data_IF_132894858151
#
_entry.id   IF_132894858151
#
_cell.length_a   1.000
_cell.length_b   1.000
_cell.length_c   1.000
_cell.angle_alpha   90.00
_cell.angle_beta   90.00
_cell.angle_gamma   90.00
#
_symmetry.space_group_name_H-M   'P 1'
#
loop_
_entity.id
_entity.type
_entity.pdbx_description
1 polymer ?
#
# COMPACT_ATOMS: atom_id res chain seq x y z
N UNK A 1 -16.44 -70.73 25.32
CA UNK A 1 -16.70 -69.15 25.52
C UNK A 1 -16.17 -68.75 26.66
N UNK A 2 -15.18 -68.15 26.53
CA UNK A 2 -13.83 -67.50 27.54
C UNK A 2 -12.89 -66.57 26.69
N UNK A 3 -12.69 -65.75 25.94
CA UNK A 3 -11.94 -64.71 25.25
C UNK A 3 -12.22 -63.58 25.03
N UNK A 4 -12.05 -62.86 26.14
CA UNK A 4 -12.84 -61.08 25.80
C UNK A 4 -12.17 -60.42 27.56
N UNK A 5 -12.02 -60.97 28.55
CA UNK A 5 -11.87 -60.21 29.65
C UNK A 5 -9.88 -59.79 29.49
N UNK A 6 -9.19 -60.37 29.03
CA UNK A 6 -7.47 -60.50 29.23
C UNK A 6 -7.45 -58.75 28.36
N UNK A 7 -7.88 -59.17 27.33
CA UNK A 7 -7.76 -57.42 26.42
C UNK A 7 -7.55 -56.10 27.07
N UNK A 8 -8.72 -56.13 27.41
CA UNK A 8 -9.15 -54.64 28.13
C UNK A 8 -8.06 -54.53 29.39
N UNK A 9 -7.72 -55.47 30.36
CA UNK A 9 -7.43 -55.42 31.38
C UNK A 9 -5.90 -55.13 31.07
N UNK A 10 -5.09 -55.49 29.49
CA UNK A 10 -3.66 -55.10 29.40
C UNK A 10 -3.56 -53.43 29.06
N UNK A 11 -4.96 -53.38 28.58
CA UNK A 11 -4.89 -51.60 27.71
C UNK A 11 -5.00 -50.72 28.66
N UNK A 12 -6.00 -51.15 30.17
CA UNK A 12 -6.05 -50.35 31.40
C UNK A 12 -4.71 -49.80 31.68
N UNK A 13 -3.67 -51.44 32.39
CA UNK A 13 -2.67 -51.10 33.02
C UNK A 13 -1.65 -50.13 32.25
N UNK A 14 -1.69 -50.40 31.09
CA UNK A 14 -0.69 -49.39 30.36
C UNK A 14 -1.04 -48.08 30.28
N UNK A 15 -2.50 -47.48 30.24
CA UNK A 15 -3.00 -46.08 30.31
C UNK A 15 -2.15 -45.56 31.69
N UNK A 16 -2.57 -46.75 32.68
CA UNK A 16 -2.57 -46.23 34.63
C UNK A 16 -0.76 -46.11 34.77
N UNK A 17 -0.11 -46.75 33.85
CA UNK A 17 1.72 -46.74 34.15
C UNK A 17 1.98 -45.77 33.04
N UNK A 18 1.68 -45.16 32.11
CA UNK A 18 1.98 -43.96 31.61
C UNK A 18 1.69 -42.58 32.23
N UNK A 19 0.38 -42.51 33.50
CA UNK A 19 -0.08 -41.40 34.09
C UNK A 19 0.81 -41.49 35.25
N UNK A 20 1.41 -42.58 35.75
CA UNK A 20 2.11 -42.59 37.11
C UNK A 20 3.92 -42.38 36.86
N UNK A 21 4.30 -42.23 35.35
CA UNK A 21 5.50 -41.82 34.42
C UNK A 21 5.39 -39.78 33.99
N UNK A 22 4.46 -39.48 34.51
CA UNK A 22 4.54 -38.11 33.91
C UNK A 22 4.21 -38.12 32.50
N UNK A 23 4.29 -39.11 31.70
CA UNK A 23 3.96 -39.09 30.12
C UNK A 23 2.26 -39.45 30.12
N UNK A 24 1.47 -38.36 30.09
CA UNK A 24 0.23 -38.25 29.84
C UNK A 24 0.34 -38.33 28.14
N UNK A 25 -0.58 -39.12 27.59
CA UNK A 25 -0.30 -39.06 26.10
C UNK A 25 0.31 -37.87 25.31
N UNK A 26 1.36 -37.57 24.64
CA UNK A 26 1.58 -36.55 23.89
C UNK A 26 0.79 -36.43 23.12
N UNK A 27 0.40 -35.13 23.58
CA UNK A 27 -0.28 -34.53 22.38
C UNK A 27 -0.19 -33.23 21.74
N UNK A 28 0.94 -33.37 21.22
CA UNK A 28 1.97 -32.34 20.64
C UNK A 28 1.79 -30.92 21.03
N UNK A 29 1.16 -30.49 21.78
CA UNK A 29 1.17 -29.16 22.28
C UNK A 29 2.49 -28.38 23.00
N UNK A 30 3.14 -29.48 23.15
CA UNK A 30 4.94 -28.72 23.71
C UNK A 30 5.60 -28.64 22.36
N UNK A 31 5.14 -29.58 21.62
CA UNK A 31 6.21 -29.40 20.18
C UNK A 31 6.05 -27.76 19.62
N UNK A 32 3.93 -27.65 19.55
CA UNK A 32 3.65 -26.67 19.27
C UNK A 32 4.23 -25.18 19.84
N UNK A 33 3.72 -25.43 21.11
CA UNK A 33 4.54 -24.08 21.66
C UNK A 33 6.29 -24.01 21.59
N UNK A 34 7.07 -24.87 21.44
CA UNK A 34 7.98 -24.79 20.78
C UNK A 34 8.64 -24.30 18.95
N UNK A 35 7.37 -24.89 18.67
CA UNK A 35 7.52 -24.59 17.20
C UNK A 35 7.24 -22.98 16.89
N UNK A 36 6.07 -22.60 17.75
CA UNK A 36 6.25 -21.08 17.95
C UNK A 36 7.03 -20.32 18.30
N UNK A 37 8.15 -20.40 18.98
CA UNK A 37 8.97 -19.94 19.42
C UNK A 37 10.28 -19.78 18.20
N UNK A 38 10.45 -21.13 18.00
CA UNK A 38 11.65 -20.77 16.73
C UNK A 38 10.67 -20.61 15.18
N UNK A 39 9.35 -19.93 15.54
CA UNK A 39 9.09 -19.15 14.38
C UNK A 39 9.20 -17.62 14.26
N UNK A 40 9.04 -17.31 15.46
CA UNK A 40 9.69 -16.44 16.07
C UNK A 40 10.86 -15.74 15.86
N UNK A 41 11.61 -16.63 16.07
CA UNK A 41 13.21 -16.64 16.38
C UNK A 41 13.58 -16.79 14.66
N UNK A 42 12.99 -16.79 13.82
CA UNK A 42 13.09 -16.91 12.54
C UNK A 42 14.03 -18.49 12.08
N UNK A 43 13.91 -19.27 13.13
CA UNK A 43 14.48 -20.67 12.96
C UNK A 43 13.46 -21.73 11.87
N UNK A 44 13.06 -21.07 10.76
CA UNK A 44 11.94 -21.83 9.73
C UNK A 44 12.22 -22.94 9.75
N UNK A 45 13.25 -24.17 9.81
CA UNK A 45 13.85 -25.47 9.74
C UNK A 45 13.14 -25.87 10.82
N UNK A 46 13.78 -25.62 11.86
CA UNK A 46 13.26 -25.88 13.08
C UNK A 46 11.70 -25.73 13.66
N UNK A 47 11.04 -25.03 13.29
CA UNK A 47 9.55 -24.84 13.44
C UNK A 47 9.07 -25.87 12.87
N UNK A 48 9.32 -25.66 11.09
CA UNK A 48 8.60 -26.67 10.34
C UNK A 48 8.59 -27.77 11.31
N UNK A 49 9.78 -28.72 11.16
CA UNK A 49 10.24 -30.03 12.27
C UNK A 49 8.96 -30.41 13.37
N UNK A 50 9.11 -28.88 13.94
CA UNK A 50 8.16 -29.28 14.97
C UNK A 50 6.42 -29.43 15.04
N UNK A 51 6.04 -28.30 14.02
CA UNK A 51 5.14 -28.19 13.89
C UNK A 51 4.25 -29.46 12.99
N UNK A 52 5.35 -30.21 12.41
CA UNK A 52 5.12 -31.61 11.77
C UNK A 52 4.73 -32.58 12.60
N UNK A 53 5.68 -32.84 13.20
CA UNK A 53 5.49 -33.54 14.76
C UNK A 53 4.18 -33.20 15.82
N UNK A 54 3.95 -31.95 15.74
CA UNK A 54 2.71 -31.57 16.32
C UNK A 54 1.55 -31.88 15.48
N UNK A 55 1.44 -31.66 14.15
CA UNK A 55 0.34 -32.38 13.49
C UNK A 55 0.08 -33.35 13.05
N UNK A 56 1.07 -34.41 13.35
CA UNK A 56 1.20 -35.89 13.13
C UNK A 56 0.08 -36.20 14.72
N UNK A 57 0.24 -35.64 15.73
CA UNK A 57 -0.03 -35.74 16.73
C UNK A 57 -1.29 -35.97 17.56
N UNK A 58 -1.92 -34.10 16.53
CA UNK A 58 -2.87 -33.74 16.74
C UNK A 58 -3.63 -33.20 15.13
N UNK A 59 -3.96 -34.50 14.45
CA UNK A 59 -4.19 -34.26 13.46
C UNK A 59 -5.75 -33.74 12.89
N UNK A 60 -6.44 -33.24 13.94
CA UNK A 60 -8.01 -32.48 13.77
C UNK A 60 -7.56 -31.27 14.29
N UNK A 61 -6.60 -30.76 14.75
CA UNK A 61 -6.08 -29.21 15.14
C UNK A 61 -5.74 -28.33 14.11
N UNK A 62 -6.83 -27.70 13.72
CA UNK A 62 -6.49 -26.91 12.46
C UNK A 62 -5.56 -26.04 12.50
N UNK A 63 -5.13 -25.58 13.95
CA UNK A 63 -4.18 -24.06 13.78
C UNK A 63 -2.71 -25.00 13.72
N UNK A 64 -2.85 -25.96 14.31
CA UNK A 64 -1.50 -27.03 14.02
C UNK A 64 -0.70 -26.77 12.38
N UNK A 65 -1.80 -27.26 11.97
CA UNK A 65 -1.71 -27.56 10.35
C UNK A 65 -1.33 -25.82 9.64
N UNK A 66 -2.14 -25.08 9.79
CA UNK A 66 -2.38 -24.04 9.52
C UNK A 66 -0.89 -23.29 9.72
N UNK A 67 -0.31 -23.27 11.11
CA UNK A 67 1.45 -22.81 11.44
C UNK A 67 2.18 -23.86 10.40
N UNK A 68 2.03 -25.13 10.12
CA UNK A 68 2.87 -25.95 9.54
C UNK A 68 2.79 -25.46 7.76
N UNK A 69 1.55 -25.06 7.74
CA UNK A 69 1.33 -24.85 5.91
C UNK A 69 2.12 -23.24 5.99
N UNK A 70 1.68 -22.20 6.71
CA UNK A 70 1.94 -20.96 6.70
C UNK A 70 4.09 -20.94 6.96
N UNK A 71 4.61 -22.13 7.39
CA UNK A 71 6.24 -21.89 7.68
C UNK A 71 6.68 -22.65 6.85
N UNK A 72 5.81 -23.95 5.48
CA UNK A 72 6.12 -23.95 5.00
C UNK A 72 6.57 -23.14 3.47
N UNK A 73 5.20 -22.61 3.44
CA UNK A 73 5.09 -21.33 2.19
C UNK A 73 6.13 -20.27 2.85
N UNK A 74 6.79 -19.76 3.98
CA UNK A 74 7.52 -19.09 4.32
C UNK A 74 9.11 -19.45 3.56
N UNK A 75 9.43 -21.07 4.18
CA UNK A 75 10.86 -21.67 3.22
C UNK A 75 10.53 -21.94 1.73
N UNK A 76 9.27 -21.60 1.13
CA UNK A 76 9.18 -21.51 -0.88
C UNK A 76 8.73 -22.90 -1.14
N UNK A 77 8.64 -23.74 0.16
CA UNK A 77 7.98 -25.27 -0.04
C UNK A 77 6.43 -24.81 -0.46
N UNK A 78 6.18 -24.43 -1.38
CA UNK A 78 4.83 -24.35 -2.48
C UNK A 78 3.56 -25.53 -1.92
N UNK A 79 4.53 -26.75 -2.59
CA UNK A 79 3.65 -28.08 -2.48
C UNK A 79 2.76 -28.11 -1.29
N UNK A 80 3.91 -28.42 -0.45
CA UNK A 80 3.79 -28.87 0.65
C UNK A 80 2.82 -28.12 1.39
N UNK A 81 2.97 -26.60 1.44
CA UNK A 81 1.84 -25.69 2.30
C UNK A 81 0.44 -26.03 0.99
N UNK A 82 0.38 -26.04 -0.34
CA UNK A 82 -0.69 -26.90 -0.51
C UNK A 82 -1.37 -27.73 0.18
N UNK A 83 -0.84 -28.62 0.24
CA UNK A 83 -1.56 -30.03 0.82
C UNK A 83 -1.78 -29.79 2.24
N UNK A 84 -0.98 -28.80 3.14
CA UNK A 84 -1.06 -28.91 4.32
C UNK A 84 -2.49 -27.75 4.52
N UNK A 85 -2.49 -26.42 3.90
CA UNK A 85 -4.02 -25.41 3.60
C UNK A 85 -5.05 -26.64 3.36
N UNK A 86 -4.90 -27.49 2.40
CA UNK A 86 -6.25 -28.34 1.65
C UNK A 86 -6.53 -28.71 2.99
N UNK A 87 -5.75 -29.15 4.03
CA UNK A 87 -6.27 -30.08 5.35
C UNK A 87 -7.19 -29.21 6.10
N UNK A 88 -6.02 -28.07 6.49
CA UNK A 88 -6.66 -26.81 7.15
C UNK A 88 -8.32 -26.43 6.63
N UNK A 89 -8.35 -26.40 5.49
CA UNK A 89 -9.68 -25.37 4.77
C UNK A 89 -10.95 -27.20 5.00
N UNK A 90 -10.17 -27.98 5.04
CA UNK A 90 -11.38 -29.85 5.42
C UNK A 90 -11.81 -29.66 6.96
N UNK A 91 -10.91 -29.06 8.03
CA UNK A 91 -11.30 -29.47 9.30
C UNK A 91 -11.77 -27.30 9.79
N UNK A 92 -11.41 -26.44 9.34
CA UNK A 92 -12.11 -25.20 9.71
C UNK A 92 -11.62 -24.42 8.30
N UNK A 93 -12.65 -24.59 7.60
CA UNK A 93 -12.67 -23.57 6.28
C UNK A 93 -13.58 -22.53 6.31
N UNK A 94 -13.94 -22.04 7.32
CA UNK A 94 -14.97 -20.83 7.82
C UNK A 94 -14.14 -19.83 8.67
N UNK A 95 -12.91 -20.26 9.47
CA UNK A 95 -11.89 -19.50 9.78
C UNK A 95 -11.23 -18.42 8.79
N UNK A 96 -11.15 -17.20 9.60
CA UNK A 96 -10.43 -16.00 8.56
C UNK A 96 -8.61 -16.29 8.38
N UNK A 97 -7.92 -16.97 9.43
CA UNK A 97 -6.91 -17.24 9.26
C UNK A 97 -6.34 -18.20 7.87
N UNK A 98 -7.23 -19.39 8.60
CA UNK A 98 -7.46 -20.46 7.11
C UNK A 98 -7.48 -19.82 5.60
N UNK A 99 -9.20 -19.16 6.04
CA UNK A 99 -8.92 -18.47 4.50
C UNK A 99 -8.27 -17.66 4.45
N UNK A 100 -7.27 -16.65 5.27
CA UNK A 100 -6.31 -15.90 4.60
C UNK A 100 -5.06 -16.25 3.83
N UNK A 101 -4.67 -17.02 4.99
CA UNK A 101 -3.41 -18.19 4.54
C UNK A 101 -4.14 -19.33 2.93
N UNK A 102 -5.18 -19.58 3.23
CA UNK A 102 -5.37 -20.09 1.70
C UNK A 102 -5.33 -19.20 0.29
N UNK A 103 -5.40 -18.15 0.48
CA UNK A 103 -5.45 -16.97 -0.64
C UNK A 103 -4.32 -16.47 -0.91
N UNK A 104 -2.95 -16.50 0.11
CA UNK A 104 -1.39 -16.48 0.44
C UNK A 104 -0.89 -17.76 -0.53
N UNK A 105 -1.49 -18.63 -0.32
CA UNK A 105 -1.03 -19.44 -0.96
C UNK A 105 -1.46 -19.77 -2.34
N UNK A 106 -2.65 -19.41 -2.73
CA UNK A 106 -3.03 -19.14 -4.05
C UNK A 106 -2.58 -18.04 -5.39
N UNK A 107 -1.95 -16.92 -4.18
CA UNK A 107 -1.23 -16.18 -4.94
C UNK A 107 0.09 -16.52 -4.87
N UNK A 108 0.96 -17.18 -4.20
CA UNK A 108 2.03 -18.10 -4.72
C UNK A 108 2.03 -19.12 -5.55
N UNK A 109 1.24 -19.54 -5.73
CA UNK A 109 0.56 -20.54 -7.14
C UNK A 109 0.66 -19.92 -8.31
N UNK A 110 0.55 -18.64 -8.12
CA UNK A 110 -0.03 -17.64 -9.53
C UNK A 110 -1.50 -17.74 -9.66
N UNK A 111 -2.43 -18.11 -8.81
CA UNK A 111 -3.51 -18.59 -9.08
C UNK A 111 -4.57 -17.47 -9.62
N UNK A 112 -4.00 -15.73 -9.42
CA UNK A 112 -4.27 -14.86 -9.10
C UNK A 112 -5.98 -14.45 -8.62
N UNK A 113 -6.55 -14.98 -9.52
CA UNK A 113 -8.01 -15.22 -9.69
C UNK A 113 -8.46 -15.77 -8.40
N UNK A 114 -8.28 -16.75 -7.63
CA UNK A 114 -8.51 -17.59 -6.69
C UNK A 114 -8.03 -16.72 -5.61
N UNK A 115 -6.73 -16.31 -5.43
CA UNK A 115 -6.54 -15.53 -4.60
C UNK A 115 -7.10 -14.14 -4.57
N UNK A 116 -7.76 -13.48 -5.35
CA UNK A 116 -8.03 -12.30 -5.68
C UNK A 116 -9.84 -12.37 -4.62
N UNK A 117 -9.96 -13.74 -5.29
CA UNK A 117 -11.59 -13.95 -4.48
C UNK A 117 -11.55 -14.59 -2.98
N UNK A 118 -10.36 -15.04 -2.73
CA UNK A 118 -10.50 -14.88 -1.18
C UNK A 118 -10.14 -14.11 -0.16
N UNK A 119 -9.27 -13.35 -1.11
CA UNK A 119 -9.33 -11.46 0.04
C UNK A 119 -10.16 -10.59 -0.23
N UNK A 120 -11.09 -11.03 -1.56
CA UNK A 120 -12.40 -10.30 -1.42
C UNK A 120 -13.59 -10.50 -0.52
N UNK A 121 -13.26 -11.66 -0.81
CA UNK A 121 -14.46 -12.35 0.71
C UNK A 121 -14.28 -12.07 2.03
N UNK A 122 -12.91 -12.10 2.34
CA UNK A 122 -12.38 -11.79 3.25
C UNK A 122 -12.85 -10.50 3.94
N UNK A 123 -12.25 -9.36 3.03
CA UNK A 123 -12.21 -8.18 2.76
C UNK A 123 -13.79 -7.33 3.30
N UNK A 124 -14.15 -7.89 2.46
CA UNK A 124 -16.11 -7.30 2.45
C UNK A 124 -17.04 -8.04 3.48
N UNK A 125 -16.33 -9.23 4.63
CA UNK A 125 -17.25 -9.90 5.60
C UNK A 125 -17.23 -8.85 6.98
N UNK A 126 -18.24 -8.28 7.16
CA UNK A 126 -18.23 -7.36 8.16
C UNK A 126 -18.31 -7.89 9.81
N UNK A 127 -18.34 -9.34 9.43
CA UNK A 127 -18.13 -10.25 10.66
C UNK A 127 -16.85 -10.05 11.39
N UNK A 128 -15.96 -10.08 10.26
CA UNK A 128 -15.09 -10.18 10.68
C UNK A 128 -14.26 -8.96 11.02
N UNK A 129 -13.51 -9.11 12.28
CA UNK A 129 -12.77 -7.88 12.47
C UNK A 129 -12.23 -6.65 11.93
N UNK A 130 -11.75 -5.58 11.63
CA UNK A 130 -11.33 -4.48 10.99
C UNK A 130 -10.28 -5.03 10.48
N UNK A 131 -8.92 -5.40 11.58
CA UNK A 131 -7.64 -5.86 11.46
C UNK A 131 -7.51 -7.13 10.24
N UNK A 132 -8.41 -8.34 10.46
CA UNK A 132 -8.70 -9.16 9.42
C UNK A 132 -8.96 -9.24 8.15
N UNK A 133 -9.61 -7.82 7.53
CA UNK A 133 -10.45 -7.44 6.65
C UNK A 133 -9.56 -6.39 5.97
N UNK A 134 -8.87 -5.77 7.34
CA UNK A 134 -7.71 -4.96 6.45
C UNK A 134 -6.51 -5.86 6.01
N UNK A 135 -6.02 -7.11 6.28
CA UNK A 135 -5.06 -8.33 5.87
C UNK A 135 -5.77 -8.44 4.12
N UNK A 136 -7.42 -8.65 3.91
CA UNK A 136 -7.74 -9.19 3.52
C UNK A 136 -7.58 -7.72 2.03
N UNK A 137 -8.17 -6.78 2.86
CA UNK A 137 -7.77 -5.47 1.72
C UNK A 137 -5.67 -5.59 0.68
N UNK A 138 -5.24 -6.31 2.14
CA UNK A 138 -3.40 -5.72 1.38
C UNK A 138 -3.40 -6.56 0.57
N UNK A 139 -4.09 -7.81 0.81
CA UNK A 139 -3.85 -8.87 -0.14
C UNK A 139 -4.31 -8.60 -1.37
N UNK A 140 -5.63 -8.11 -1.71
CA UNK A 140 -6.37 -7.71 -2.70
C UNK A 140 -5.33 -6.73 -3.41
N UNK A 141 -4.27 -5.85 -2.99
CA UNK A 141 -3.67 -4.67 -2.68
C UNK A 141 -2.23 -5.54 -4.22
N UNK A 142 -1.98 -6.54 -3.19
CA UNK A 142 -0.69 -7.10 -3.64
C UNK A 142 -0.71 -8.04 -4.78
N UNK A 143 -2.11 -8.48 -5.22
CA UNK A 143 -2.44 -9.26 -6.08
C UNK A 143 -3.12 -8.24 -7.56
N UNK A 144 -3.58 -7.41 -7.04
CA UNK A 144 -3.54 -6.04 -8.00
C UNK A 144 -1.88 -5.46 -8.83
N UNK A 145 -1.08 -5.11 -7.91
CA UNK A 145 0.32 -4.85 -7.90
C UNK A 145 0.66 -6.04 -8.79
N UNK A 146 0.65 -7.33 -8.88
CA UNK A 146 1.67 -8.43 -9.50
C UNK A 146 0.31 -8.49 -11.17
N UNK A 147 -1.00 -7.98 -10.94
CA UNK A 147 -1.49 -8.19 -12.71
C UNK A 147 -1.66 -6.59 -12.74
N UNK A 148 -0.74 -5.95 -12.60
CA UNK A 148 -0.47 -4.47 -13.22
C UNK A 148 -1.78 -3.33 -13.34
N UNK A 149 -2.63 -3.74 -12.33
CA UNK A 149 -3.81 -2.86 -11.71
C UNK A 149 -3.02 -2.08 -10.67
N UNK A 150 -2.50 -1.27 -11.21
CA UNK A 150 -2.07 0.20 -9.93
C UNK A 150 -2.89 1.38 -9.24
N UNK A 151 -3.94 1.18 -10.05
CA UNK A 151 -5.18 1.70 -9.32
C UNK A 151 -6.18 1.46 -8.27
N UNK A 152 -6.60 0.05 -8.94
CA UNK A 152 -7.06 -1.07 -8.02
C UNK A 152 -6.02 -1.32 -6.48
N UNK A 153 -4.98 -1.35 -6.79
CA UNK A 153 -3.82 -1.87 -5.76
C UNK A 153 -3.86 -1.10 -4.76
N UNK A 154 -3.64 0.54 -5.26
CA UNK A 154 -3.70 1.55 -4.54
C UNK A 154 -4.82 1.71 -3.56
N UNK A 155 -6.36 1.25 -4.60
CA UNK A 155 -7.62 1.90 -3.29
C UNK A 155 -7.67 0.73 -2.61
N UNK A 156 -7.26 -0.71 -2.95
CA UNK A 156 -7.02 -1.72 -2.26
C UNK A 156 -6.48 -1.53 -0.22
N UNK A 157 -5.14 -1.12 -0.92
CA UNK A 157 -4.64 -0.65 0.20
C UNK A 157 -4.34 0.23 1.04
N UNK A 158 -5.24 1.59 0.50
CA UNK A 158 -5.88 2.87 1.17
C UNK A 158 -7.05 2.13 2.03
N UNK A 159 -8.06 1.12 1.51
CA UNK A 159 -9.43 0.83 2.35
C UNK A 159 -8.30 -0.03 3.59
N UNK A 160 -7.01 -0.90 3.29
CA UNK A 160 -6.51 -1.29 4.09
C UNK A 160 -6.14 -1.01 5.17
N UNK A 161 -5.49 0.25 4.90
CA UNK A 161 -5.10 1.31 5.63
C UNK A 161 -5.98 2.25 7.22
N UNK A 162 -7.70 2.15 6.34
CA UNK A 162 -8.54 2.88 6.72
C UNK A 162 -9.11 2.16 7.85
N UNK A 163 -9.17 0.84 7.43
CA UNK A 163 -9.64 -0.01 8.73
C UNK A 163 -8.62 -0.11 9.75
N UNK A 164 -7.03 -0.71 9.16
CA UNK A 164 -6.27 -0.51 10.54
C UNK A 164 -4.75 0.47 9.67
N UNK A 165 -4.47 1.17 10.71
CA UNK A 165 -3.61 2.37 10.25
C UNK A 165 -2.18 1.58 10.95
N UNK A 166 -2.11 0.84 11.06
CA UNK A 166 -1.14 -0.45 12.09
C UNK A 166 -0.33 -1.10 11.06
N UNK A 167 -1.84 -1.64 9.85
CA UNK A 167 -0.99 -2.59 8.78
C UNK A 167 0.26 -2.06 8.38
N UNK A 168 1.18 -2.65 9.13
CA UNK A 168 2.50 -2.27 8.06
C UNK A 168 2.62 -2.85 6.85
N UNK A 169 2.31 -4.08 6.60
CA UNK A 169 2.65 -4.61 5.20
C UNK A 169 1.45 -3.91 4.23
N UNK A 170 0.32 -3.05 4.46
CA UNK A 170 0.00 -2.13 3.57
C UNK A 170 0.89 -1.20 3.30
N UNK A 171 1.22 -0.21 4.07
CA UNK A 171 2.29 0.93 4.24
C UNK A 171 3.46 0.59 2.88
N UNK A 172 4.27 -0.91 3.51
CA UNK A 172 5.29 -1.22 2.85
C UNK A 172 4.85 -1.51 1.12
N UNK A 173 3.90 -2.21 1.19
CA UNK A 173 3.16 -1.72 -0.42
C UNK A 173 3.00 -1.04 -1.25
N UNK A 174 1.94 -0.14 -0.30
CA UNK A 174 1.75 0.82 -0.84
C UNK A 174 3.13 1.59 -1.05
N UNK A 175 4.34 1.47 -0.54
CA UNK A 175 5.50 2.23 -0.67
C UNK A 175 5.74 1.75 -2.13
N UNK A 176 5.97 0.20 -2.27
CA UNK A 176 6.50 -0.41 -3.28
C UNK A 176 5.52 -0.05 -4.41
N UNK A 177 4.58 0.00 -4.73
CA UNK A 177 3.27 1.05 -5.59
C UNK A 177 3.74 2.52 -5.99
N UNK A 178 3.97 3.12 -5.30
CA UNK A 178 4.20 4.50 -5.58
C UNK A 178 5.49 4.81 -6.22
N UNK A 179 6.68 3.65 -5.69
CA UNK A 179 8.08 4.38 -6.50
C UNK A 179 8.23 3.27 -7.34
N UNK A 180 7.63 1.90 -7.55
CA UNK A 180 8.09 1.45 -8.88
C UNK A 180 6.83 1.51 -10.30
N UNK A 181 5.53 1.54 -9.63
CA UNK A 181 4.26 1.61 -10.32
C UNK A 181 3.71 2.96 -11.15
N UNK A 182 3.21 3.81 -9.52
CA UNK A 182 3.28 5.25 -10.34
C UNK A 182 4.43 6.23 -10.17
N UNK A 183 6.02 6.00 -10.09
CA UNK A 183 7.10 6.89 -9.97
C UNK A 183 6.55 8.04 -8.89
N UNK A 184 5.98 7.84 -8.11
CA UNK A 184 6.05 8.90 -7.49
C UNK A 184 6.49 8.78 -5.87
N UNK A 185 7.89 9.66 -6.37
CA UNK A 185 9.51 9.31 -5.00
C UNK A 185 8.70 9.80 -3.70
N UNK A 186 8.17 10.95 -3.53
CA UNK A 186 7.73 11.65 -2.22
C UNK A 186 6.67 10.91 -2.02
N UNK A 187 6.23 10.85 -2.44
CA UNK A 187 4.52 9.72 -1.47
C UNK A 187 5.55 8.04 -0.83
N UNK A 188 6.04 7.75 -1.72
CA UNK A 188 7.18 6.54 -1.38
C UNK A 188 7.29 6.51 -0.76
N UNK A 189 8.52 7.72 -0.28
CA UNK A 189 8.91 7.82 1.07
C UNK A 189 8.20 7.65 1.91
N UNK A 190 7.62 8.75 2.10
CA UNK A 190 6.90 8.38 3.22
C UNK A 190 6.08 7.63 3.99
N UNK A 191 5.60 6.58 2.40
CA UNK A 191 4.92 5.62 3.24
C UNK A 191 6.06 4.38 3.83
N UNK A 192 7.10 4.61 3.16
CA UNK A 192 8.73 3.79 3.69
C UNK A 192 8.86 3.92 5.44
N UNK A 193 8.30 5.32 5.24
CA UNK A 193 8.95 5.88 7.00
C UNK A 193 8.12 5.65 7.84
N UNK A 194 6.69 5.82 7.35
CA UNK A 194 5.55 5.14 8.32
C UNK A 194 6.09 3.64 8.51
N UNK A 195 6.01 2.66 7.45
CA UNK A 195 6.58 1.35 7.80
C UNK A 195 7.47 0.91 8.43
N UNK A 196 8.56 1.69 8.71
CA UNK A 196 9.79 2.05 9.73
C UNK A 196 9.62 1.88 11.25
N UNK A 197 8.36 3.02 11.04
CA UNK A 197 7.84 3.24 12.40
C UNK A 197 7.17 2.06 13.11
N UNK A 198 6.38 1.18 12.20
CA UNK A 198 5.64 0.47 12.83
C UNK A 198 6.10 -0.77 13.04
N UNK A 199 6.92 -1.16 12.56
CA UNK A 199 7.77 -2.54 12.53
C UNK A 199 8.59 -2.50 13.35
N UNK A 200 9.14 -3.99 13.69
CA UNK A 200 10.43 -4.32 14.44
C UNK A 200 11.69 -3.63 13.59
N UNK A 201 12.56 -3.09 14.28
CA UNK A 201 13.79 -2.73 13.90
C UNK A 201 14.76 -4.29 13.08
N UNK A 202 14.39 -5.22 14.11
CA UNK A 202 15.59 -6.60 14.08
C UNK A 202 14.97 -6.98 12.56
N UNK A 203 13.70 -6.51 12.10
CA UNK A 203 12.87 -7.06 10.50
C UNK A 203 13.72 -7.14 9.45
N UNK A 204 14.40 -8.37 9.10
CA UNK A 204 15.30 -8.26 8.17
C UNK A 204 14.20 -7.17 6.39
N UNK A 205 13.47 -6.73 6.59
CA UNK A 205 12.46 -5.90 5.51
C UNK A 205 12.86 -4.84 6.06
N UNK A 206 12.41 -4.41 7.22
CA UNK A 206 13.04 -3.32 7.91
C UNK A 206 13.94 -2.39 7.51
N UNK A 207 15.59 -3.43 7.64
CA UNK A 207 16.91 -3.11 7.22
C UNK A 207 16.79 -2.67 6.19
N UNK A 208 16.38 -3.95 5.19
CA UNK A 208 16.70 -3.25 3.78
C UNK A 208 15.69 -1.82 3.44
N UNK A 209 14.82 -1.46 4.15
CA UNK A 209 14.03 -0.33 3.43
C UNK A 209 15.05 0.78 4.22
N UNK A 210 15.70 0.88 5.39
CA UNK A 210 16.26 2.08 6.45
C UNK A 210 17.64 2.24 5.72
N UNK A 211 18.44 0.76 5.24
CA UNK A 211 19.38 0.90 4.60
C UNK A 211 19.62 1.12 3.34
N UNK A 212 18.74 0.80 2.28
CA UNK A 212 18.85 0.83 1.14
C UNK A 212 17.72 1.37 0.29
N UNK A 213 16.81 1.48 1.04
CA UNK A 213 15.32 2.00 -0.24
C UNK A 213 15.02 3.62 0.00
N UNK A 214 15.37 3.74 1.48
CA UNK A 214 14.72 5.15 1.93
C UNK A 214 16.23 6.14 1.36
N UNK A 215 17.52 5.72 1.54
CA UNK A 215 18.74 6.69 1.19
C UNK A 215 18.85 7.02 -0.52
N UNK A 216 18.32 5.31 -1.29
CA UNK A 216 18.18 5.38 -2.42
C UNK A 216 17.41 6.72 -3.27
N UNK A 217 16.02 6.73 -2.21
CA UNK A 217 15.00 7.67 -2.68
C UNK A 217 15.03 9.14 -2.32
N UNK A 218 15.82 9.48 -1.40
CA UNK A 218 16.60 10.87 -0.63
C UNK A 218 16.77 11.47 -2.12
N UNK A 219 18.09 10.36 -2.41
CA UNK A 219 19.18 10.78 -3.21
C UNK A 219 18.77 10.57 -4.65
N UNK A 220 17.37 10.08 -5.40
CA UNK A 220 16.91 10.07 -6.44
C UNK A 220 16.12 11.12 -6.21
N UNK A 221 15.44 11.35 -5.39
CA UNK A 221 14.31 13.32 -5.52
C UNK A 221 15.80 13.98 -5.51
N UNK A 222 16.75 14.23 -4.65
CA UNK A 222 17.76 15.40 -4.39
C UNK A 222 18.60 15.27 -5.93
N UNK A 223 18.44 14.39 -6.73
CA UNK A 223 19.07 14.40 -7.99
C UNK A 223 18.27 15.26 -8.95
N UNK A 224 16.57 14.65 -8.69
CA UNK A 224 15.93 15.32 -9.74
C UNK A 224 15.80 16.48 -9.51
N UNK A 225 15.61 17.07 -8.00
CA UNK A 225 15.71 18.29 -8.05
C UNK A 225 16.55 19.09 -8.72
N UNK A 226 18.25 19.04 -8.64
CA UNK A 226 19.48 19.66 -8.87
C UNK A 226 19.32 19.53 -10.40
N UNK A 227 19.22 18.26 -11.43
CA UNK A 227 19.15 17.86 -12.96
C UNK A 227 18.42 19.41 -13.38
N UNK A 228 17.57 19.86 -12.42
CA UNK A 228 16.56 21.20 -13.04
C UNK A 228 17.47 22.11 -13.71
N UNK A 229 17.42 22.32 -15.09
CA UNK A 229 17.69 23.65 -15.52
C UNK A 229 18.05 24.91 -14.98
N UNK A 230 18.91 25.41 -14.82
CA UNK A 230 19.25 27.06 -13.35
C UNK A 230 19.34 26.49 -11.98
N UNK A 231 19.05 25.02 -11.54
CA UNK A 231 18.91 24.61 -10.25
C UNK A 231 20.71 25.36 -9.93
N UNK A 232 21.31 25.08 -10.28
CA UNK A 232 23.20 25.71 -9.88
C UNK A 232 23.19 26.85 -9.52
N UNK A 233 22.52 28.07 -10.25
CA UNK A 233 22.95 29.65 -10.50
C UNK A 233 21.24 30.06 -9.29
N UNK A 234 21.33 30.20 -8.73
CA UNK A 234 19.67 29.91 -7.88
C UNK A 234 20.45 31.35 -7.22
N UNK A 235 19.45 32.53 -7.04
CA UNK A 235 19.14 33.61 -6.19
C UNK A 235 18.09 33.79 -5.77
N UNK A 236 17.77 33.18 -4.67
CA UNK A 236 16.69 33.18 -4.22
C UNK A 236 16.46 34.56 -3.45
N UNK A 237 17.42 35.34 -3.22
CA UNK A 237 17.09 37.00 -2.28
C UNK A 237 16.32 37.86 -3.51
N UNK A 238 16.77 37.47 -4.87
CA UNK A 238 16.61 38.40 -5.88
C UNK A 238 14.80 37.90 -6.51
N UNK A 239 14.77 36.32 -6.14
CA UNK A 239 13.17 36.08 -6.81
C UNK A 239 12.53 36.66 -5.34
N UNK A 240 12.61 36.46 -4.31
CA UNK A 240 11.76 36.82 -3.23
C UNK A 240 11.46 38.50 -3.48
N UNK A 241 12.58 39.75 -4.05
CA UNK A 241 11.95 40.72 -4.39
C UNK A 241 11.10 40.86 -5.39
N UNK A 242 11.72 39.84 -6.42
CA UNK A 242 10.59 39.90 -7.87
C UNK A 242 9.11 39.57 -7.29
N UNK A 243 9.15 38.11 -6.56
CA UNK A 243 7.62 37.60 -6.42
C UNK A 243 6.53 38.87 -5.55
N UNK A 244 7.21 39.77 -5.15
CA UNK A 244 6.75 41.10 -4.31
C UNK A 244 6.60 42.21 -5.29
N UNK A 245 6.96 42.28 -6.29
CA UNK A 245 6.61 43.38 -6.91
C UNK A 245 5.24 42.36 -8.39
N UNK A 246 5.49 41.43 -8.52
CA UNK A 246 4.91 40.50 -9.05
C UNK A 246 3.08 40.92 -8.54
N UNK A 247 3.26 40.27 -6.96
CA UNK A 247 1.94 40.56 -6.08
C UNK A 247 1.47 41.91 -5.85
N UNK A 248 2.28 42.44 -6.22
CA UNK A 248 2.32 44.37 -6.11
C UNK A 248 0.90 44.87 -7.76
N UNK A 249 1.97 44.59 -8.28
CA UNK A 249 1.72 44.59 -9.70
C UNK A 249 0.07 44.10 -10.00
N UNK A 250 -0.07 42.49 -9.26
CA UNK A 250 -1.12 41.71 -9.08
C UNK A 250 -2.72 42.94 -8.39
N UNK A 251 -2.24 43.41 -7.61
CA UNK A 251 -2.88 44.16 -7.01
C UNK A 251 -3.63 45.54 -7.80
N UNK A 252 -2.51 45.96 -8.35
CA UNK A 252 -2.77 47.06 -8.93
C UNK A 252 -3.49 46.66 -10.21
N UNK A 253 -3.51 45.78 -10.91
CA UNK A 253 -4.35 45.13 -12.30
C UNK A 253 -3.50 45.45 -13.29
N UNK A 254 -2.16 45.21 -13.30
CA UNK A 254 -1.32 45.05 -14.23
C UNK A 254 -0.73 43.57 -14.17
N UNK A 255 -1.71 42.84 -14.93
CA UNK A 255 -1.40 41.65 -15.25
C UNK A 255 -0.34 41.17 -16.18
N UNK A 256 0.04 41.98 -16.97
CA UNK A 256 1.35 41.60 -18.06
C UNK A 256 2.50 41.87 -17.07
N UNK A 257 2.50 43.16 -16.08
CA UNK A 257 3.68 42.90 -15.82
C UNK A 257 3.85 42.30 -14.24
N UNK A 258 2.96 41.55 -14.08
CA UNK A 258 2.53 40.42 -12.95
C UNK A 258 3.84 39.61 -13.50
N UNK A 259 2.98 38.86 -14.15
CA UNK A 259 3.40 37.92 -15.20
C UNK A 259 5.30 38.20 -16.11
N UNK A 260 5.48 39.39 -16.36
CA UNK A 260 6.90 39.26 -16.46
C UNK A 260 7.87 39.29 -15.21
N UNK A 261 7.49 39.86 -13.94
CA UNK A 261 7.92 39.76 -12.59
C UNK A 261 7.85 38.50 -12.20
N UNK A 262 7.25 37.38 -12.39
CA UNK A 262 6.82 36.17 -12.14
C UNK A 262 8.46 35.26 -12.90
N UNK A 263 8.08 35.56 -14.36
CA UNK A 263 9.06 34.84 -14.89
C UNK A 263 10.20 35.29 -14.81
N UNK A 264 10.74 36.65 -14.27
CA UNK A 264 11.94 36.64 -14.00
C UNK A 264 12.12 36.43 -12.23
N UNK A 265 11.62 36.06 -11.68
CA UNK A 265 11.55 35.03 -10.64
C UNK A 265 11.94 33.78 -10.75
N UNK A 266 11.26 33.30 -11.56
CA UNK A 266 11.77 32.27 -11.75
C UNK A 266 12.98 31.86 -12.53
N UNK A 267 13.61 32.85 -13.64
CA UNK A 267 15.17 32.91 -14.37
C UNK A 267 16.09 33.36 -12.72
N UNK A 268 15.80 34.22 -11.88
CA UNK A 268 16.40 34.35 -10.92
C UNK A 268 16.25 32.71 -10.04
N UNK A 269 15.43 32.09 -9.58
CA UNK A 269 15.53 31.05 -8.84
C UNK A 269 14.53 29.65 -9.56
N UNK A 270 14.98 29.15 -10.34
CA UNK A 270 14.01 27.86 -10.73
C UNK A 270 12.95 27.21 -10.53
N UNK A 271 13.90 27.12 -8.79
CA UNK A 271 13.15 26.37 -8.26
C UNK A 271 12.58 26.48 -7.01
N UNK A 272 11.99 27.95 -7.57
CA UNK A 272 10.88 28.83 -6.72
C UNK A 272 9.23 28.00 -6.24
N UNK A 273 8.64 27.40 -5.81
CA UNK A 273 7.39 26.84 -5.83
C UNK A 273 6.23 28.41 -6.11
N UNK A 274 6.49 29.30 -4.96
CA UNK A 274 5.59 30.04 -5.02
C UNK A 274 6.02 30.96 -6.64
N UNK A 275 6.73 31.30 -7.03
CA UNK A 275 6.70 32.24 -7.95
C UNK A 275 6.22 31.32 -9.31
N UNK A 276 6.40 30.09 -9.53
CA UNK A 276 5.89 29.08 -10.44
C UNK A 276 4.41 28.61 -9.80
N UNK A 277 3.81 29.08 -8.86
CA UNK A 277 1.95 29.40 -8.48
C UNK A 277 1.72 30.59 -8.76
N UNK A 278 2.81 31.68 -8.67
CA UNK A 278 1.69 33.13 -8.62
C UNK A 278 1.99 32.99 -10.58
N UNK A 279 2.94 32.44 -10.88
CA UNK A 279 3.05 32.71 -12.56
C UNK A 279 1.83 32.19 -13.47
N UNK A 280 1.16 30.25 -12.47
CA UNK A 280 0.43 30.32 -12.79
C UNK A 280 -0.99 31.20 -12.73
N UNK A 281 -1.52 31.52 -11.53
CA UNK A 281 -2.56 32.08 -11.16
C UNK A 281 -2.46 33.56 -12.04
N UNK A 282 -1.52 34.05 -11.99
CA UNK A 282 -1.37 35.26 -12.69
C UNK A 282 -1.71 34.83 -14.20
N UNK A 283 -1.46 33.68 -15.20
CA UNK A 283 -2.35 33.69 -16.53
C UNK A 283 -3.55 33.06 -16.51
N UNK A 284 -3.65 32.12 -15.43
CA UNK A 284 -5.44 31.84 -15.49
C UNK A 284 -6.11 32.45 -15.51
N UNK A 285 -6.09 33.75 -14.19
CA UNK A 285 -7.13 34.90 -14.23
C UNK A 285 -7.25 35.91 -14.87
N UNK A 286 -6.02 36.05 -16.14
CA UNK A 286 -5.69 37.42 -16.81
C UNK A 286 -6.03 36.79 -18.52
N UNK A 287 -6.01 35.88 -18.87
CA UNK A 287 -6.13 35.28 -20.51
C UNK A 287 -6.83 34.07 -20.60
N UNK A 288 -8.35 34.30 -20.79
CA UNK A 288 -9.22 33.38 -21.00
C UNK A 288 -9.08 32.28 -22.14
N UNK A 289 -7.95 33.00 -23.48
CA UNK A 289 -8.13 32.25 -24.52
C UNK A 289 -7.32 30.80 -23.95
N UNK A 290 -7.96 30.05 -25.10
CA UNK A 290 -7.03 28.67 -24.70
C UNK A 290 -5.58 28.76 -24.85
N UNK A 291 -4.81 29.66 -25.14
CA UNK A 291 -3.30 29.80 -25.61
C UNK A 291 -2.92 30.15 -24.33
N UNK A 292 -3.45 31.29 -23.35
CA UNK A 292 -3.47 31.83 -22.11
C UNK A 292 -3.77 30.55 -20.80
N UNK A 293 -4.73 29.66 -21.16
CA UNK A 293 -4.93 28.45 -20.96
C UNK A 293 -4.30 27.53 -20.34
N UNK A 294 -3.06 27.49 -21.79
CA UNK A 294 -2.30 26.44 -22.18
C UNK A 294 -0.86 26.90 -21.32
N UNK A 295 -0.31 27.95 -21.16
CA UNK A 295 0.42 28.70 -20.39
C UNK A 295 0.05 28.82 -19.13
N UNK A 296 -0.85 28.59 -18.73
CA UNK A 296 -1.25 28.71 -17.11
C UNK A 296 -1.14 27.34 -16.49
N UNK A 297 -1.45 26.31 -17.52
CA UNK A 297 -1.45 24.54 -17.41
C UNK A 297 -0.20 24.29 -17.15
N UNK A 298 0.62 24.98 -18.24
CA UNK A 298 2.66 24.32 -17.98
C UNK A 298 3.25 25.06 -16.80
N UNK A 299 2.94 26.03 -16.67
CA UNK A 299 3.43 26.92 -15.29
C UNK A 299 2.91 26.37 -13.90
N UNK A 300 1.33 25.51 -13.62
CA UNK A 300 0.75 24.88 -12.64
C UNK A 300 1.60 23.34 -12.66
N UNK A 301 1.76 22.97 -13.94
CA UNK A 301 2.70 21.59 -13.71
C UNK A 301 4.04 21.92 -13.32
N UNK A 302 4.76 22.64 -13.30
CA UNK A 302 6.15 23.10 -12.66
C UNK A 302 6.19 23.41 -11.05
N UNK A 303 4.82 24.48 -10.85
CA UNK A 303 4.51 24.01 -9.79
C UNK A 303 4.22 22.55 -8.63
N UNK A 304 3.67 21.94 -9.43
CA UNK A 304 2.99 20.68 -8.85
C UNK A 304 4.67 19.84 -8.57
N UNK A 305 5.33 19.96 -9.80
CA UNK A 305 6.95 19.29 -9.64
C UNK A 305 8.05 19.68 -8.63
N UNK A 306 7.69 21.05 -7.75
CA UNK A 306 8.01 22.00 -7.32
C UNK A 306 7.75 21.45 -6.24
N UNK A 307 6.34 21.41 -5.72
CA UNK A 307 6.28 20.91 -4.58
C UNK A 307 4.62 19.74 -4.87
N UNK A 308 5.30 18.75 -4.91
CA UNK A 308 4.68 17.27 -4.81
C UNK A 308 3.60 16.72 -3.78
N UNK A 309 3.45 17.66 -2.74
CA UNK A 309 2.71 17.87 -1.58
C UNK A 309 1.60 18.59 -1.42
N UNK A 310 1.72 19.49 -2.39
CA UNK A 310 0.61 20.64 -2.67
C UNK A 310 -0.57 20.63 -3.48
N UNK A 311 -1.54 19.60 -2.93
CA UNK A 311 -2.92 19.31 -2.85
C UNK A 311 -3.56 20.13 -4.11
N UNK A 312 -3.95 21.06 -3.36
CA UNK A 312 -4.79 22.49 -4.04
C UNK A 312 -4.14 22.52 -5.36
N UNK A 313 -2.72 22.60 -5.57
CA UNK A 313 -2.26 22.59 -6.92
C UNK A 313 -2.27 22.12 -7.82
N UNK A 314 -2.15 21.07 -7.33
CA UNK A 314 -2.88 19.69 -8.53
C UNK A 314 -4.40 19.88 -8.37
N UNK A 315 -5.02 20.21 -7.73
CA UNK A 315 -6.35 20.66 -8.28
C UNK A 315 -7.00 21.42 -9.01
N UNK A 316 -6.05 22.50 -8.78
CA UNK A 316 -6.30 23.25 -9.97
C UNK A 316 -5.86 23.18 -11.48
N UNK A 317 -4.96 22.50 -11.17
CA UNK A 317 -4.10 21.66 -12.67
C UNK A 317 -4.67 20.58 -13.46
N UNK A 318 -5.56 19.94 -12.36
CA UNK A 318 -6.09 19.03 -12.91
C UNK A 318 -7.73 19.71 -13.95
N UNK A 319 -8.23 20.24 -13.01
CA UNK A 319 -9.05 21.01 -13.31
C UNK A 319 -8.80 21.73 -14.99
N UNK A 320 -7.38 22.42 -14.98
CA UNK A 320 -7.56 22.75 -16.00
C UNK A 320 -7.24 22.12 -17.44
N UNK A 321 -6.72 20.66 -16.86
CA UNK A 321 -6.04 19.55 -17.86
C UNK A 321 -7.74 19.40 -18.26
N UNK A 322 -8.75 18.81 -17.59
CA UNK A 322 -9.89 18.89 -18.13
C UNK A 322 -10.39 19.97 -19.21
N UNK A 323 -10.45 21.16 -18.49
CA UNK A 323 -11.00 22.23 -19.47
C UNK A 323 -10.35 22.57 -20.82
N UNK A 324 -9.43 22.05 -20.75
CA UNK A 324 -8.00 21.64 -22.03
C UNK A 324 -8.46 20.75 -22.87
N UNK A 325 -8.95 19.76 -22.35
CA UNK A 325 -9.50 18.16 -23.01
C UNK A 325 -8.37 16.80 -22.86
N UNK A 326 -7.29 17.58 -21.84
CA UNK A 326 -5.78 16.74 -21.45
C UNK A 326 -6.42 15.49 -20.87
N UNK A 327 -7.18 14.66 -21.02
CA UNK A 327 -7.70 13.56 -20.68
C UNK A 327 -6.62 12.94 -19.54
N UNK A 328 -5.73 12.24 -20.39
CA UNK A 328 -4.72 11.69 -19.75
C UNK A 328 -3.50 12.14 -18.64
N UNK A 329 -3.44 13.47 -18.84
CA UNK A 329 -2.54 14.27 -17.69
C UNK A 329 -3.58 14.50 -16.53
N UNK A 330 -4.74 14.68 -16.74
CA UNK A 330 -5.67 14.92 -16.00
C UNK A 330 -6.21 13.43 -14.99
N UNK A 331 -6.06 12.49 -15.24
CA UNK A 331 -5.92 11.13 -14.55
C UNK A 331 -4.09 10.81 -13.72
N UNK A 332 -3.50 11.72 -14.36
CA UNK A 332 -1.99 11.60 -13.68
C UNK A 332 -2.15 12.56 -12.50
N UNK A 333 -2.74 13.76 -12.57
CA UNK A 333 -2.45 15.05 -11.94
C UNK A 333 -3.61 14.59 -10.71
N UNK A 334 -4.78 13.83 -10.87
CA UNK A 334 -5.42 13.72 -9.70
C UNK A 334 -5.58 12.84 -8.86
N UNK A 335 -4.15 12.23 -9.89
CA UNK A 335 -3.74 10.34 -9.29
C UNK A 335 -2.67 10.79 -8.21
N UNK A 336 -1.97 12.01 -8.51
CA UNK A 336 -0.57 12.49 -7.73
C UNK A 336 -1.28 13.49 -6.65
N UNK A 337 -2.43 14.19 -6.70
CA UNK A 337 -2.91 14.88 -5.76
C UNK A 337 -3.53 13.47 -4.79
N UNK A 338 -4.35 12.74 -4.92
CA UNK A 338 -5.12 11.39 -4.09
C UNK A 338 -3.16 10.68 -3.70
N UNK A 339 -2.65 10.80 -3.88
CA UNK A 339 -1.30 10.50 -3.72
C UNK A 339 -1.04 11.08 -2.36
N UNK A 340 -0.62 12.36 -2.78
CA UNK A 340 -0.08 13.55 -1.90
C UNK A 340 -1.21 13.53 -0.22
N UNK A 341 -2.62 13.18 -0.64
CA UNK A 341 -3.39 13.43 0.47
C UNK A 341 -4.77 12.33 -0.32
N UNK A 342 -4.48 11.18 0.34
CA UNK A 342 -5.67 10.26 0.16
C UNK A 342 -6.89 10.12 0.68
N UNK A 343 -7.15 11.29 1.72
CA UNK A 343 -8.40 11.60 2.05
C UNK A 343 -9.25 12.77 1.64
N UNK A 344 -8.31 13.26 0.48
CA UNK A 344 -9.14 14.21 -0.49
C UNK A 344 -10.10 14.27 -0.97
N UNK A 345 -11.77 14.44 -0.56
CA UNK A 345 -12.81 14.21 -1.70
C UNK A 345 -12.48 14.69 -2.71
N UNK A 346 -12.11 15.73 -3.03
CA UNK A 346 -12.07 16.71 -3.95
C UNK A 346 -10.92 16.16 -5.24
N UNK A 347 -9.66 15.21 -4.61
CA UNK A 347 -9.26 14.86 -5.49
C UNK A 347 -9.22 13.33 -6.35
N UNK A 348 -10.22 12.75 -5.26
CA UNK A 348 -10.94 11.63 -5.47
C UNK A 348 -12.04 11.91 -6.37
N UNK A 349 -12.64 12.52 -6.08
CA UNK A 349 -14.08 12.53 -7.58
C UNK A 349 -13.85 13.61 -8.18
N UNK A 350 -12.36 14.07 -8.71
CA UNK A 350 -11.96 14.96 -9.64
C UNK A 350 -11.43 13.28 -10.72
N UNK A 351 -10.81 12.58 -9.75
CA UNK A 351 -9.80 11.32 -10.64
C UNK A 351 -11.65 10.32 -10.89
N UNK A 352 -12.26 10.39 -10.21
CA UNK A 352 -13.47 9.26 -10.70
C UNK A 352 -14.01 10.27 -11.69
N UNK A 353 -14.21 11.21 -11.98
CA UNK A 353 -14.70 12.11 -13.37
C UNK A 353 -13.75 11.95 -14.13
N UNK A 354 -13.06 11.66 -14.39
CA UNK A 354 -11.75 11.63 -15.43
C UNK A 354 -11.75 10.35 -15.71
N UNK A 355 -11.63 9.55 -15.05
CA UNK A 355 -11.82 8.23 -15.20
C UNK A 355 -13.30 7.83 -15.74
N UNK A 356 -14.43 7.75 -15.26
CA UNK A 356 -15.55 7.62 -15.86
C UNK A 356 -15.51 8.04 -17.51
N UNK A 357 -15.14 9.46 -17.56
CA UNK A 357 -15.06 10.11 -19.03
C UNK A 357 -14.09 8.95 -19.88
N UNK A 358 -13.07 8.73 -19.65
CA UNK A 358 -12.20 7.97 -20.32
C UNK A 358 -13.15 6.13 -20.81
N UNK A 359 -14.44 5.97 -20.30
CA UNK A 359 -15.17 4.97 -20.91
C UNK A 359 -14.44 3.25 -20.52
N UNK A 360 -12.89 3.60 -20.66
CA UNK A 360 -12.14 2.01 -20.12
C UNK A 360 -12.20 2.19 -18.72
N UNK A 361 -12.35 2.56 -17.66
CA UNK A 361 -11.71 2.58 -16.44
C UNK A 361 -12.98 2.59 -15.27
N UNK A 362 -13.88 2.26 -15.65
CA UNK A 362 -15.54 1.94 -14.90
C UNK A 362 -15.15 1.32 -13.89
N UNK A 363 -14.63 0.00 -13.61
CA UNK A 363 -13.89 -0.83 -12.62
C UNK A 363 -12.95 0.21 -11.65
N UNK A 364 -12.29 0.95 -12.30
CA UNK A 364 -11.55 1.82 -11.20
C UNK A 364 -12.43 3.14 -10.82
N UNK A 365 -12.57 3.11 -11.41
CA UNK A 365 -13.33 4.63 -10.79
C UNK A 365 -14.86 4.37 -9.80
N UNK A 366 -15.35 3.18 -10.08
CA UNK A 366 -16.54 2.70 -9.45
C UNK A 366 -15.05 2.00 -7.54
N UNK A 367 -14.18 1.50 -8.01
CA UNK A 367 -13.33 1.02 -6.58
C UNK A 367 -13.36 2.70 -5.83
N UNK A 368 -12.73 3.86 -6.72
CA UNK A 368 -12.32 4.83 -5.84
C UNK A 368 -14.61 5.44 -5.23
N UNK A 369 -14.89 5.26 -6.02
CA UNK A 369 -16.28 5.74 -5.35
C UNK A 369 -16.55 4.90 -4.16
N UNK A 370 -16.44 3.68 -4.10
CA UNK A 370 -16.63 2.71 -2.67
C UNK A 370 -15.53 3.35 -1.89
N UNK A 371 -14.34 3.62 -2.26
CA UNK A 371 -13.52 4.38 -1.08
C UNK A 371 -13.74 5.46 -0.75
N UNK A 372 -14.25 6.46 -1.63
CA UNK A 372 -14.67 7.90 -0.83
C UNK A 372 -15.78 7.51 -0.32
N UNK A 373 -17.05 6.86 -0.64
CA UNK A 373 -18.05 7.03 0.66
C UNK A 373 -17.76 6.17 1.59
N UNK A 374 -16.38 5.13 1.77
CA UNK A 374 -16.36 4.91 2.67
C UNK A 374 -15.33 6.03 4.16
N UNK A 375 -15.11 7.06 3.30
CA UNK A 375 -14.55 8.34 4.33
C UNK A 375 -15.77 9.25 4.50
N UNK A 376 -16.82 9.03 4.04
CA UNK A 376 -17.88 9.87 4.91
C UNK A 376 -18.71 8.95 5.87
N UNK A 377 -18.46 7.81 6.09
CA UNK A 377 -19.06 6.82 6.99
C UNK A 377 -17.73 7.21 8.64
N UNK A 378 -18.26 7.73 9.19
CA UNK A 378 -18.02 7.76 11.16
C UNK A 378 -17.62 6.18 11.66
#
# INVERSE_FOLDING_TARGET
>A
MSFSQSSALKCASAVLVAAILGCGPRDGSKEFEQGKTAYELRDLKKAETLFARSAVLAPQDADRILYLARTELELGELAEAQLQIAKAVALAGDDADVRLLKAQVDWHAKSYEDAAKGFSEIAEDIRLEASVRAQGWAGLGVVGMTCDNHHLARVAFLRALRLDRRNAAAWYHLGLLYRDGFRYLEAALEQFEIFVRLEQEASPRVQKVQRTIIPGLKEEIARVATERPGAAKRNSSVCATLIVEAEAAQKKGNAKGAREAYQKALVADPLSYPAALGLAKAWEKTDATKAGQQKAFEAYKSACALSPSAVSTFLATGSLAVKLGYSSQAVEIYSRAVAANPTSLEAIDGLIRVLRKGGKADKVATAYQKYRDSLGKK
#
